data_IF_073555546032
#
_entry.id   IF_073555546032
#
_cell.length_a   1.000
_cell.length_b   1.000
_cell.length_c   1.000
_cell.angle_alpha   90.00
_cell.angle_beta   90.00
_cell.angle_gamma   90.00
#
_symmetry.space_group_name_H-M   'P 1'
#
loop_
_entity.id
_entity.type
_entity.pdbx_description
1 polymer ?
#
# COMPACT_ATOMS: atom_id res chain seq x y z
N UNK A 1 -6.22 -65.11 -12.81
CA UNK A 1 -5.67 -63.72 -12.56
C UNK A 1 -6.21 -62.62 -13.36
N UNK A 2 -6.31 -61.94 -12.37
CA UNK A 2 -7.15 -60.59 -12.59
C UNK A 2 -6.77 -59.92 -11.47
N UNK A 3 -5.52 -58.75 -11.74
CA UNK A 3 -4.74 -58.06 -10.99
C UNK A 3 -5.66 -56.53 -11.47
N UNK A 4 -6.43 -55.70 -10.66
CA UNK A 4 -6.92 -54.73 -11.32
C UNK A 4 -6.18 -53.40 -10.22
N UNK A 5 -5.26 -52.38 -11.45
CA UNK A 5 -4.40 -51.47 -11.04
C UNK A 5 -5.42 -50.41 -10.34
N UNK A 6 -5.17 -50.65 -8.60
CA UNK A 6 -5.58 -49.53 -7.63
C UNK A 6 -4.84 -48.17 -7.72
N UNK A 7 -3.53 -48.01 -8.38
CA UNK A 7 -2.62 -47.36 -8.44
C UNK A 7 -2.92 -45.64 -9.21
N UNK A 8 -4.06 -46.05 -10.20
CA UNK A 8 -4.06 -44.94 -11.23
C UNK A 8 -4.99 -43.54 -10.66
N UNK A 9 -5.11 -43.69 -9.58
CA UNK A 9 -6.07 -42.26 -8.68
C UNK A 9 -5.40 -41.67 -7.70
N UNK A 10 -3.94 -42.10 -7.55
CA UNK A 10 -3.05 -41.51 -6.02
C UNK A 10 -2.18 -40.33 -7.29
N UNK A 11 -1.81 -40.05 -8.89
CA UNK A 11 -1.14 -38.78 -8.84
C UNK A 11 -1.95 -37.35 -9.48
N UNK A 12 -3.35 -37.49 -9.55
CA UNK A 12 -3.83 -36.69 -9.82
C UNK A 12 -4.19 -35.57 -8.82
N UNK A 13 -3.98 -35.64 -7.21
CA UNK A 13 -4.32 -34.56 -6.17
C UNK A 13 -2.98 -34.10 -6.06
N UNK A 14 -1.77 -34.17 -6.80
CA UNK A 14 -0.75 -33.12 -6.89
C UNK A 14 -0.50 -31.93 -7.44
N UNK A 15 -1.62 -31.94 -8.47
CA UNK A 15 -1.51 -30.86 -9.56
C UNK A 15 -2.15 -29.75 -9.45
N UNK A 16 -3.22 -29.53 -8.12
CA UNK A 16 -4.49 -29.11 -8.22
C UNK A 16 -4.53 -27.72 -7.24
N UNK A 17 -2.89 -27.31 -6.98
CA UNK A 17 -2.54 -25.80 -5.95
C UNK A 17 -1.95 -25.26 -7.05
N UNK A 18 -2.76 -24.82 -8.36
CA UNK A 18 -2.68 -23.37 -8.85
C UNK A 18 -2.61 -22.40 -7.48
N UNK A 19 -1.59 -21.97 -7.26
CA UNK A 19 -0.61 -20.63 -6.25
C UNK A 19 -1.99 -19.69 -7.05
N UNK A 20 -2.64 -19.51 -6.15
CA UNK A 20 -3.53 -18.25 -6.54
C UNK A 20 -2.46 -16.90 -6.65
N UNK A 21 -1.97 -16.46 -7.26
CA UNK A 21 -0.54 -15.68 -7.67
C UNK A 21 -1.58 -14.71 -6.69
N UNK A 22 -0.77 -13.85 -5.70
CA UNK A 22 -1.47 -13.38 -4.44
C UNK A 22 -1.38 -12.06 -5.64
N UNK A 23 -1.68 -11.39 -6.54
CA UNK A 23 -1.52 -9.98 -7.31
C UNK A 23 -1.58 -9.27 -6.30
N UNK A 24 0.23 -8.96 -6.25
CA UNK A 24 0.65 -7.47 -5.34
C UNK A 24 -0.50 -6.86 -5.58
N UNK A 25 -0.10 -5.68 -4.65
CA UNK A 25 -0.74 -4.56 -4.56
C UNK A 25 -0.25 -3.61 -5.84
N UNK A 26 -0.75 -2.97 -6.88
CA UNK A 26 0.29 -1.87 -7.70
C UNK A 26 1.17 -1.60 -6.78
N UNK A 27 2.48 -1.06 -6.47
CA UNK A 27 3.64 -0.10 -5.92
C UNK A 27 2.76 1.38 -6.17
N UNK A 28 2.95 2.38 -5.85
CA UNK A 28 3.40 3.83 -5.99
C UNK A 28 3.80 4.12 -7.17
N UNK A 29 4.89 3.63 -7.99
CA UNK A 29 5.87 3.73 -9.03
C UNK A 29 4.55 3.01 -10.41
N UNK A 30 4.50 2.22 -10.17
CA UNK A 30 2.67 1.42 -10.98
C UNK A 30 1.93 2.44 -11.09
N UNK A 31 1.62 3.01 -10.12
CA UNK A 31 0.08 4.34 -10.11
C UNK A 31 0.29 4.72 -10.74
N UNK A 32 2.05 5.66 -10.80
CA UNK A 32 2.18 6.72 -11.23
C UNK A 32 2.67 6.78 -12.52
N UNK A 33 3.40 5.61 -12.95
CA UNK A 33 3.36 5.14 -14.41
C UNK A 33 1.98 5.19 -15.40
N UNK A 34 1.24 4.31 -14.28
CA UNK A 34 -0.51 4.11 -15.32
C UNK A 34 -0.58 5.76 -15.68
N UNK A 35 -0.69 6.80 -14.47
CA UNK A 35 -1.29 8.09 -14.84
C UNK A 35 -0.47 8.80 -15.79
N UNK A 36 0.65 8.53 -15.67
CA UNK A 36 1.27 9.39 -17.29
C UNK A 36 1.04 8.60 -18.32
N UNK A 37 1.00 7.60 -18.14
CA UNK A 37 0.59 6.96 -19.67
C UNK A 37 -0.75 6.78 -20.39
N UNK A 38 -1.98 7.31 -19.84
CA UNK A 38 -2.95 7.75 -19.83
C UNK A 38 -3.48 8.64 -19.54
N UNK A 39 -2.84 9.83 -19.14
CA UNK A 39 -2.38 10.95 -19.63
C UNK A 39 -2.00 11.27 -20.83
N UNK A 40 -1.04 10.49 -21.54
CA UNK A 40 0.20 11.07 -22.51
C UNK A 40 -1.11 10.52 -24.04
N UNK A 41 -2.31 9.77 -23.60
CA UNK A 41 -3.53 9.64 -24.67
C UNK A 41 -4.47 10.50 -24.53
N UNK A 42 -4.59 11.42 -23.96
CA UNK A 42 -5.86 12.16 -23.41
C UNK A 42 -5.64 13.50 -24.38
N UNK A 43 -7.26 14.16 -24.24
CA UNK A 43 -6.91 15.75 -25.14
C UNK A 43 -6.24 17.00 -24.42
N UNK A 44 -6.09 16.43 -22.66
CA UNK A 44 -6.11 17.58 -21.78
C UNK A 44 -4.40 16.43 -21.23
N UNK A 45 -3.32 16.52 -21.45
CA UNK A 45 -1.94 16.04 -20.84
C UNK A 45 -2.33 15.98 -18.99
N UNK A 46 -2.09 17.59 -19.00
CA UNK A 46 -2.03 17.72 -18.02
C UNK A 46 -2.49 17.59 -16.59
N UNK A 47 -3.88 18.34 -16.80
CA UNK A 47 -5.13 17.53 -16.32
C UNK A 47 -5.38 16.52 -15.84
N UNK A 48 -5.57 15.69 -17.19
CA UNK A 48 -5.56 13.98 -16.80
C UNK A 48 -4.85 13.73 -15.74
N UNK A 49 -3.48 13.94 -16.24
CA UNK A 49 -2.58 13.37 -15.04
C UNK A 49 -2.74 13.65 -13.53
N UNK A 50 -3.35 15.27 -12.92
CA UNK A 50 -3.56 15.80 -12.14
C UNK A 50 -4.74 14.99 -11.32
N UNK A 51 -5.82 14.65 -12.26
CA UNK A 51 -7.03 13.68 -11.74
C UNK A 51 -6.28 12.87 -11.19
N UNK A 52 -5.96 12.31 -12.26
CA UNK A 52 -5.51 10.83 -11.67
C UNK A 52 -4.50 10.79 -10.42
N UNK A 53 -3.44 11.65 -10.05
CA UNK A 53 -2.92 11.64 -9.21
C UNK A 53 -3.49 11.97 -7.56
N UNK A 54 -4.32 13.18 -7.98
CA UNK A 54 -5.34 13.22 -6.86
C UNK A 54 -6.28 12.15 -6.13
N UNK A 55 -6.45 11.43 -7.36
CA UNK A 55 -7.07 9.92 -6.82
C UNK A 55 -6.28 8.95 -6.10
N UNK A 56 -5.21 8.75 -6.48
CA UNK A 56 -4.34 7.77 -6.11
C UNK A 56 -3.45 8.10 -4.64
N UNK A 57 -3.33 9.68 -4.53
CA UNK A 57 -3.02 10.36 -2.95
C UNK A 57 -4.34 10.17 -2.08
N UNK A 58 -5.50 10.22 -2.75
CA UNK A 58 -6.55 9.69 -2.25
C UNK A 58 -6.95 8.64 -1.45
N UNK A 59 -6.75 7.40 -2.72
CA UNK A 59 -6.97 5.57 -2.32
C UNK A 59 -5.23 5.54 -0.98
N UNK A 60 -4.67 6.59 -1.28
CA UNK A 60 -3.60 6.25 -0.20
C UNK A 60 -3.74 6.12 1.19
N UNK A 61 -4.45 7.95 0.96
CA UNK A 61 -4.69 8.12 2.47
C UNK A 61 -5.89 7.03 3.04
N UNK A 62 -6.96 6.76 2.51
CA UNK A 62 -7.45 5.54 2.74
C UNK A 62 -6.92 4.48 3.32
N UNK A 63 -6.43 4.02 2.53
CA UNK A 63 -5.28 2.54 3.33
C UNK A 63 -4.13 3.03 4.42
N UNK A 64 -3.84 3.95 4.23
CA UNK A 64 -3.24 4.88 5.46
C UNK A 64 -3.49 4.80 6.61
N UNK A 65 -4.81 5.49 7.05
CA UNK A 65 -6.11 5.62 7.68
C UNK A 65 -6.46 3.83 8.62
N UNK A 66 -6.95 3.13 7.56
CA UNK A 66 -7.45 1.44 7.85
C UNK A 66 -6.08 0.81 8.47
N UNK A 67 -5.48 1.23 8.01
CA UNK A 67 -4.05 0.28 8.08
C UNK A 67 -3.90 0.54 10.06
N UNK A 68 -3.71 2.04 9.86
CA UNK A 68 -3.23 3.10 11.40
C UNK A 68 -4.22 2.14 12.36
N UNK A 69 -5.63 2.09 11.97
CA UNK A 69 -6.87 2.03 13.03
C UNK A 69 -6.56 0.56 13.11
N UNK A 70 -6.63 -0.65 11.93
CA UNK A 70 -6.16 -1.95 12.41
C UNK A 70 -4.61 -2.02 13.40
N UNK A 71 -3.91 -1.21 13.04
CA UNK A 71 -2.42 -1.74 14.54
C UNK A 71 -3.14 -0.96 15.59
N UNK A 72 -3.36 0.28 15.56
CA UNK A 72 -4.27 1.05 16.82
C UNK A 72 -5.10 -0.22 17.83
N UNK A 73 -6.13 -1.37 16.93
CA UNK A 73 -6.81 -1.94 17.51
C UNK A 73 -6.26 -2.63 18.26
N UNK A 74 -5.24 -3.54 17.73
CA UNK A 74 -4.22 -5.11 17.94
C UNK A 74 -3.08 -4.44 19.07
N UNK A 75 -2.86 -3.46 19.65
CA UNK A 75 -1.82 -3.10 20.67
C UNK A 75 -2.26 -3.40 21.19
N UNK A 76 -1.05 -3.15 22.99
CA UNK A 76 -1.47 -2.83 23.79
C UNK A 76 -1.65 -1.62 24.31
N UNK A 77 -2.24 -0.56 25.46
CA UNK A 77 -2.60 0.56 25.38
C UNK A 77 -1.12 1.43 25.33
N UNK A 78 -0.21 0.97 25.97
CA UNK A 78 1.15 1.68 26.15
C UNK A 78 1.82 1.55 24.96
N UNK A 79 1.49 0.91 23.95
CA UNK A 79 1.80 0.89 22.61
C UNK A 79 1.37 1.84 22.09
N UNK A 80 -0.20 1.95 21.97
CA UNK A 80 -1.16 3.21 21.35
C UNK A 80 -0.72 4.21 21.45
N UNK A 81 -0.30 5.12 22.65
CA UNK A 81 -0.04 5.86 22.95
C UNK A 81 1.43 6.51 21.85
N UNK A 82 2.51 5.45 21.82
CA UNK A 82 3.37 5.66 21.24
C UNK A 82 3.07 5.53 19.60
N UNK A 83 2.29 4.79 19.19
CA UNK A 83 1.56 4.63 17.61
C UNK A 83 1.16 5.92 17.40
N UNK A 84 -0.14 6.75 18.14
CA UNK A 84 -0.63 8.03 18.32
C UNK A 84 0.70 9.03 18.24
N UNK A 85 1.00 9.02 19.48
CA UNK A 85 2.64 9.88 18.80
C UNK A 85 3.38 10.18 17.63
N UNK A 86 3.81 9.03 17.10
CA UNK A 86 4.41 8.90 16.00
C UNK A 86 3.92 9.27 14.69
N UNK A 87 2.14 8.95 15.04
CA UNK A 87 1.46 9.04 13.83
C UNK A 87 1.44 10.94 13.64
N UNK A 88 1.22 11.51 14.61
CA UNK A 88 0.92 13.18 15.13
C UNK A 88 2.69 13.79 14.74
N UNK A 89 3.88 13.24 14.88
CA UNK A 89 5.00 13.43 14.46
C UNK A 89 5.42 13.23 13.02
N UNK A 90 4.89 12.29 12.59
CA UNK A 90 4.49 11.83 11.12
C UNK A 90 3.65 13.26 9.87
N UNK A 91 2.88 13.32 10.45
CA UNK A 91 1.82 14.14 10.72
C UNK A 91 2.26 15.86 10.17
N UNK A 92 2.95 16.07 10.93
CA UNK A 92 3.60 17.11 10.79
C UNK A 92 4.86 17.45 10.17
N UNK A 93 5.62 16.17 9.99
CA UNK A 93 6.72 16.08 8.59
C UNK A 93 6.11 16.19 7.41
N UNK A 94 5.24 15.62 7.50
CA UNK A 94 4.70 15.55 6.28
C UNK A 94 3.91 16.69 5.46
N UNK A 95 3.22 17.72 6.54
CA UNK A 95 3.03 19.07 6.37
C UNK A 95 4.04 19.63 5.67
N UNK A 96 5.26 19.73 6.62
CA UNK A 96 6.60 20.51 6.95
C UNK A 96 7.28 20.62 5.38
N UNK A 97 7.51 19.00 5.08
CA UNK A 97 7.75 19.23 3.42
C UNK A 97 7.12 19.28 2.46
N UNK A 98 5.55 18.95 2.36
CA UNK A 98 4.83 19.34 1.18
C UNK A 98 5.00 20.95 1.09
N UNK A 99 5.06 21.99 2.24
CA UNK A 99 5.02 23.41 2.33
C UNK A 99 6.37 23.48 1.43
N UNK A 100 8.12 23.35 2.05
CA UNK A 100 9.09 23.38 1.37
C UNK A 100 9.19 22.88 0.02
N UNK A 101 8.10 21.98 -0.76
CA UNK A 101 8.24 21.66 -1.66
C UNK A 101 7.38 22.73 -2.68
N UNK A 102 5.98 22.78 -2.17
CA UNK A 102 5.17 23.76 -2.84
C UNK A 102 6.04 25.30 -2.87
N UNK A 103 6.47 25.76 -2.03
CA UNK A 103 7.40 26.85 -1.84
C UNK A 103 8.84 26.99 -3.19
N UNK A 104 8.92 25.64 -3.14
CA UNK A 104 10.30 26.30 -3.87
C UNK A 104 9.62 25.72 -5.90
N UNK A 105 8.63 25.29 -6.10
CA UNK A 105 7.94 24.93 -7.59
C UNK A 105 6.47 25.10 -7.58
N UNK A 106 6.25 26.75 -7.65
CA UNK A 106 5.30 27.02 -7.79
C UNK A 106 4.48 26.79 -9.47
N UNK A 107 5.18 26.23 -10.42
CA UNK A 107 4.48 25.68 -11.38
C UNK A 107 4.43 24.38 -11.31
N UNK A 108 5.12 23.52 -10.75
CA UNK A 108 4.85 22.13 -10.58
C UNK A 108 3.98 21.29 -9.73
N UNK A 109 2.71 21.58 -10.08
CA UNK A 109 1.60 20.62 -9.39
C UNK A 109 1.78 18.45 -9.21
N UNK A 110 2.46 18.60 -10.33
CA UNK A 110 2.40 17.32 -10.81
C UNK A 110 3.30 16.81 -9.60
N UNK A 111 4.93 17.35 -9.43
CA UNK A 111 5.89 17.14 -8.47
C UNK A 111 5.12 17.08 -7.21
N UNK A 112 4.32 17.91 -6.83
CA UNK A 112 4.15 18.02 -5.16
C UNK A 112 3.16 16.81 -5.21
N UNK A 113 2.29 16.36 -6.15
CA UNK A 113 1.27 15.12 -5.51
C UNK A 113 2.03 13.70 -5.88
N UNK A 114 3.26 14.18 -6.75
CA UNK A 114 4.35 12.65 -6.08
C UNK A 114 5.02 12.30 -5.31
N UNK A 115 5.18 13.20 -4.79
CA UNK A 115 5.95 13.62 -3.67
C UNK A 115 5.15 13.03 -2.27
N UNK A 116 3.93 13.68 -2.43
CA UNK A 116 2.94 13.53 -1.50
C UNK A 116 2.47 11.74 -1.58
N UNK A 117 2.27 11.34 -2.49
CA UNK A 117 2.00 9.98 -2.67
C UNK A 117 3.20 9.33 -2.45
N UNK A 118 4.79 9.34 -2.52
CA UNK A 118 5.91 9.06 -2.07
C UNK A 118 5.87 8.66 -0.49
N UNK A 119 5.82 9.74 0.03
CA UNK A 119 5.82 10.18 1.57
C UNK A 119 4.74 9.49 2.36
N UNK A 120 2.99 9.35 1.38
CA UNK A 120 2.05 8.46 2.31
C UNK A 120 2.32 6.91 2.22
N UNK A 121 2.79 6.36 1.16
CA UNK A 121 3.10 5.27 0.31
C UNK A 121 4.70 4.71 1.98
N UNK A 122 5.32 5.06 1.91
CA UNK A 122 6.57 4.96 3.03
C UNK A 122 6.04 4.41 4.37
N UNK A 123 4.82 5.70 4.37
CA UNK A 123 4.43 5.34 5.96
C UNK A 123 3.14 4.50 5.92
N UNK A 124 2.79 4.53 4.66
CA UNK A 124 1.71 2.74 4.83
C UNK A 124 2.48 1.76 4.95
N UNK A 125 3.69 1.60 4.16
CA UNK A 125 4.44 0.14 4.19
C UNK A 125 5.12 -0.38 5.40
N UNK A 126 5.57 1.00 6.59
CA UNK A 126 5.97 0.91 7.90
C UNK A 126 5.05 0.60 8.80
N UNK A 127 3.76 0.86 8.82
CA UNK A 127 2.62 0.57 9.26
C UNK A 127 2.03 -0.61 9.03
N UNK A 128 2.14 -1.51 7.87
CA UNK A 128 1.63 -2.90 7.38
C UNK A 128 2.56 -3.88 7.89
N UNK A 129 4.31 -3.13 8.09
CA UNK A 129 4.96 -4.18 8.84
C UNK A 129 4.51 -4.47 10.04
N UNK A 130 4.64 -3.57 10.42
CA UNK A 130 4.35 -3.24 12.12
C UNK A 130 2.89 -4.09 12.32
N UNK A 131 2.01 -4.07 11.60
CA UNK A 131 0.68 -4.81 11.54
C UNK A 131 1.31 -6.51 11.42
N UNK A 132 2.13 -6.52 10.40
CA UNK A 132 3.14 -8.41 10.50
C UNK A 132 3.46 -9.00 11.76
N UNK A 133 4.39 -7.53 12.43
CA UNK A 133 4.81 -7.84 13.77
C UNK A 133 3.83 -8.68 14.63
N UNK A 134 3.06 -7.63 14.43
CA UNK A 134 1.87 -7.57 15.86
C UNK A 134 1.33 -9.13 15.58
N UNK A 135 0.99 -9.47 14.75
CA UNK A 135 -0.17 -10.70 14.34
C UNK A 135 1.03 -11.76 14.67
N UNK A 136 2.43 -11.80 13.78
CA UNK A 136 3.71 -13.26 14.22
C UNK A 136 3.36 -13.13 15.41
N UNK A 137 3.53 -12.28 16.37
CA UNK A 137 3.88 -12.01 17.68
C UNK A 137 2.35 -12.51 18.39
N UNK A 138 1.15 -12.93 18.15
CA UNK A 138 0.06 -13.01 18.91
C UNK A 138 0.08 -14.97 18.41
N UNK A 139 0.22 -14.94 17.12
CA UNK A 139 0.31 -16.12 17.10
C UNK A 139 1.03 -16.87 18.01
N UNK A 140 2.31 -16.90 17.84
CA UNK A 140 3.27 -17.56 18.85
C UNK A 140 3.22 -17.75 20.18
N UNK A 141 2.10 -16.83 20.77
CA UNK A 141 1.56 -17.00 22.30
C UNK A 141 -0.03 -17.92 22.50
N UNK A 142 -0.40 -18.54 21.63
CA UNK A 142 -0.87 -19.13 21.03
C UNK A 142 -0.69 -21.02 21.51
#
# INVERSE_FOLDING_TARGET
>A
MKLEPIWLLGLLLIAGRASAETAQAPTDQDVLRACAKEAHGSADPIGHNMRCLREARERIQRQLDDTYYRLNRNLPPAQREKLVASQVAWSRYYDAQTELTMARLQDMDSVTEYLRIRMMSFRLDELNAQNLITQLGSEGRK
#
